data_IF_873546423969
#
_entry.id   IF_873546423969
#
_cell.length_a   1.000
_cell.length_b   1.000
_cell.length_c   1.000
_cell.angle_alpha   90.00
_cell.angle_beta   90.00
_cell.angle_gamma   90.00
#
_symmetry.space_group_name_H-M   'P 1'
#
loop_
_entity.id
_entity.type
_entity.pdbx_description
1 polymer ?
#
# COMPACT_ATOMS: atom_id res chain seq x y z
N UNK A 1 16.79 2.13 -0.96
CA UNK A 1 16.12 0.39 -0.35
C UNK A 1 16.15 0.24 0.86
N UNK A 2 17.33 0.56 1.92
CA UNK A 2 17.32 0.13 3.10
C UNK A 2 16.41 0.14 4.00
N UNK A 3 15.34 1.40 3.88
CA UNK A 3 14.26 0.65 4.53
C UNK A 3 13.17 -0.44 4.59
N UNK A 4 13.04 -0.72 2.73
CA UNK A 4 12.28 -1.67 2.27
C UNK A 4 12.89 -2.99 2.87
N UNK A 5 14.46 -3.20 3.16
CA UNK A 5 14.79 -4.67 3.57
C UNK A 5 14.87 -4.69 4.98
N UNK A 6 13.72 -4.18 5.74
CA UNK A 6 13.30 -4.81 6.97
C UNK A 6 12.48 -5.45 7.15
N UNK A 7 11.41 -5.40 5.94
CA UNK A 7 10.65 -6.18 5.61
C UNK A 7 11.00 -7.73 6.16
N UNK A 8 10.18 -8.29 6.90
CA UNK A 8 10.76 -10.18 7.02
C UNK A 8 10.62 -10.82 5.71
N UNK A 9 11.39 -11.43 5.49
CA UNK A 9 11.38 -12.34 4.31
C UNK A 9 10.66 -13.53 4.95
N UNK A 10 9.54 -13.78 4.72
CA UNK A 10 8.60 -15.05 4.83
C UNK A 10 8.65 -16.41 4.28
N UNK A 11 9.36 -16.31 3.00
CA UNK A 11 10.30 -17.34 1.32
C UNK A 11 11.26 -18.62 2.67
N UNK A 12 11.13 -19.61 2.00
CA UNK A 12 11.96 -20.49 2.57
C UNK A 12 13.51 -20.08 2.16
N UNK A 13 14.59 -20.16 3.04
CA UNK A 13 15.83 -19.47 2.85
C UNK A 13 16.41 -19.80 1.48
N UNK A 14 16.69 -21.60 1.60
CA UNK A 14 17.00 -22.17 0.40
C UNK A 14 16.50 -22.02 -0.49
N UNK A 15 14.96 -21.20 -1.25
CA UNK A 15 14.62 -21.32 -2.57
C UNK A 15 14.66 -19.33 -2.41
N UNK A 16 15.71 -18.66 -2.11
CA UNK A 16 15.23 -17.07 -2.12
C UNK A 16 16.60 -17.11 -3.46
N UNK A 17 15.79 -16.39 -4.66
CA UNK A 17 16.78 -16.18 -5.22
C UNK A 17 17.14 -14.37 -5.44
N UNK A 18 16.00 -13.59 -5.09
CA UNK A 18 16.15 -12.40 -5.01
C UNK A 18 15.24 -12.03 -3.79
N UNK A 19 16.14 -10.51 -3.10
CA UNK A 19 15.87 -9.80 -2.25
C UNK A 19 14.43 -9.02 -2.30
N UNK A 20 13.63 -8.99 -0.73
CA UNK A 20 12.42 -8.51 -1.12
C UNK A 20 12.07 -6.94 -1.68
N UNK A 21 12.90 -6.32 -1.32
CA UNK A 21 12.66 -4.69 -2.00
C UNK A 21 13.12 -4.90 -3.28
N UNK A 22 13.41 -6.22 -4.20
CA UNK A 22 13.43 -6.19 -5.12
C UNK A 22 12.07 -6.71 -5.99
N UNK A 23 11.35 -7.78 -5.24
CA UNK A 23 9.91 -8.46 -5.27
C UNK A 23 8.92 -7.16 -5.12
N UNK A 24 9.08 -6.33 -3.89
CA UNK A 24 7.96 -5.54 -4.10
C UNK A 24 8.20 -4.13 -5.20
N UNK A 25 9.51 -3.89 -5.87
CA UNK A 25 9.74 -2.91 -6.36
C UNK A 25 8.66 -3.78 -8.17
N UNK A 26 9.38 -4.95 -7.93
CA UNK A 26 8.65 -5.57 -9.50
C UNK A 26 6.75 -5.67 -9.45
N UNK A 27 6.09 -5.79 -8.15
CA UNK A 27 4.86 -5.33 -8.23
C UNK A 27 4.92 -3.70 -8.64
N UNK A 28 5.55 -2.70 -7.74
CA UNK A 28 5.31 -1.50 -7.53
C UNK A 28 5.28 -1.08 -9.41
N UNK A 29 6.26 -1.79 -10.36
CA UNK A 29 6.19 -1.85 -11.69
C UNK A 29 5.65 -1.98 -12.41
N UNK A 30 4.78 -2.92 -12.05
CA UNK A 30 3.24 -3.71 -12.91
C UNK A 30 2.53 -3.05 -12.40
N UNK A 31 2.34 -1.92 -11.92
CA UNK A 31 0.88 -1.45 -10.99
C UNK A 31 0.99 -0.27 -11.77
N UNK A 32 2.82 0.44 -12.23
CA UNK A 32 3.00 1.93 -12.37
C UNK A 32 2.28 1.71 -14.07
N UNK A 33 2.84 0.59 -14.78
CA UNK A 33 2.77 0.15 -16.09
C UNK A 33 1.53 -0.59 -16.50
N UNK A 34 0.55 -0.58 -15.28
CA UNK A 34 -0.78 -1.12 -15.72
C UNK A 34 -0.94 -2.21 -16.43
N UNK A 35 0.09 -3.43 -15.73
CA UNK A 35 0.43 -4.33 -16.22
C UNK A 35 -0.90 -5.43 -16.51
N UNK A 36 -1.74 -5.71 -17.16
CA UNK A 36 -3.32 -6.77 -16.46
C UNK A 36 -2.72 -8.21 -15.89
N UNK A 37 -2.26 -8.59 -16.09
CA UNK A 37 -1.76 -9.62 -15.90
C UNK A 37 -0.42 -10.37 -15.72
N UNK A 38 0.02 -11.39 -14.55
CA UNK A 38 1.32 -11.57 -14.34
C UNK A 38 2.12 -12.30 -15.73
N UNK A 39 1.25 -12.74 -16.49
CA UNK A 39 2.11 -13.06 -17.53
C UNK A 39 2.70 -11.81 -18.51
N UNK A 40 1.30 -10.66 -18.90
CA UNK A 40 2.12 -9.59 -19.33
C UNK A 40 3.21 -9.24 -18.57
N UNK A 41 3.42 -9.10 -17.31
CA UNK A 41 4.04 -8.41 -16.40
C UNK A 41 5.52 -9.43 -16.60
N UNK A 42 5.40 -10.34 -16.45
CA UNK A 42 6.67 -11.16 -16.97
C UNK A 42 6.95 -10.66 -18.01
N UNK A 43 6.07 -10.71 -19.04
CA UNK A 43 6.76 -10.54 -20.45
C UNK A 43 7.79 -9.19 -21.00
N UNK A 44 7.27 -7.94 -20.32
CA UNK A 44 7.79 -6.76 -20.63
C UNK A 44 8.85 -6.80 -19.78
N UNK A 45 8.87 -6.93 -18.00
CA UNK A 45 9.44 -6.48 -17.07
C UNK A 45 10.66 -7.47 -17.21
N UNK A 46 10.89 -8.27 -17.79
CA UNK A 46 12.08 -9.31 -18.39
C UNK A 46 12.78 -8.89 -19.20
N UNK A 47 12.10 -7.89 -20.52
CA UNK A 47 12.91 -7.61 -21.60
C UNK A 47 14.41 -7.01 -21.43
N UNK A 48 15.34 -7.65 -22.23
CA UNK A 48 16.54 -7.24 -21.23
C UNK A 48 17.04 -5.47 -21.96
N UNK A 49 16.40 -5.02 -22.66
CA UNK A 49 16.66 -3.73 -22.46
C UNK A 49 15.93 -2.85 -21.28
N UNK A 50 14.85 -3.30 -20.86
CA UNK A 50 14.05 -2.64 -19.55
C UNK A 50 14.92 -3.39 -18.55
N UNK A 51 15.23 -4.56 -18.38
CA UNK A 51 16.52 -5.01 -17.13
C UNK A 51 17.53 -3.78 -17.10
N UNK A 52 18.91 -4.26 -18.04
CA UNK A 52 19.35 -3.16 -18.46
C UNK A 52 19.37 -1.81 -17.93
N UNK A 53 18.02 -1.28 -18.23
CA UNK A 53 17.72 0.18 -18.18
C UNK A 53 17.37 0.31 -16.61
N UNK A 54 17.22 -0.79 -15.76
CA UNK A 54 16.65 -0.70 -14.30
C UNK A 54 18.18 -1.08 -13.91
N UNK A 55 19.12 -1.63 -14.04
CA UNK A 55 19.98 -1.85 -13.39
C UNK A 55 20.85 -0.29 -12.92
N UNK A 56 20.48 0.57 -13.67
CA UNK A 56 21.20 1.57 -13.45
C UNK A 56 21.08 1.91 -12.03
N UNK A 57 19.70 2.05 -11.78
CA UNK A 57 18.99 2.42 -10.82
C UNK A 57 19.33 1.51 -9.24
N UNK A 58 19.18 0.11 -9.94
CA UNK A 58 19.58 -0.60 -9.02
C UNK A 58 20.92 -1.68 -9.42
N UNK A 59 21.66 -1.24 -9.07
CA UNK A 59 23.22 -2.10 -8.70
C UNK A 59 23.13 -3.69 -8.11
N UNK A 60 23.49 -4.54 -8.95
CA UNK A 60 23.58 -5.75 -8.29
C UNK A 60 22.06 -6.55 -8.47
N UNK A 61 21.30 -6.34 -9.90
CA UNK A 61 20.26 -6.82 -10.31
C UNK A 61 20.26 -7.75 -11.21
N UNK A 62 20.27 -8.98 -11.29
CA UNK A 62 20.39 -9.58 -12.06
C UNK A 62 19.99 -10.54 -13.15
N UNK A 63 18.48 -10.34 -12.56
CA UNK A 63 17.44 -11.03 -12.92
C UNK A 63 15.92 -10.23 -12.75
N UNK A 64 14.83 -9.90 -13.23
CA UNK A 64 13.49 -10.08 -12.42
C UNK A 64 12.88 -10.89 -12.14
N UNK A 65 12.39 -10.82 -10.82
CA UNK A 65 11.39 -11.75 -10.01
C UNK A 65 10.37 -12.72 -10.86
N UNK A 66 10.01 -13.42 -10.97
CA UNK A 66 8.66 -14.26 -11.40
C UNK A 66 7.67 -13.32 -10.56
N UNK A 67 6.31 -13.23 -11.40
CA UNK A 67 5.21 -12.72 -11.19
C UNK A 67 4.49 -13.68 -9.80
N UNK A 68 4.46 -15.04 -10.33
CA UNK A 68 4.11 -16.28 -8.80
C UNK A 68 4.88 -16.14 -7.96
N UNK A 69 6.53 -15.74 -7.53
CA UNK A 69 6.95 -15.53 -6.66
C UNK A 69 6.84 -14.28 -6.14
N UNK A 70 6.50 -13.33 -6.47
CA UNK A 70 5.60 -12.09 -6.18
C UNK A 70 4.43 -12.60 -5.25
N UNK A 71 3.22 -12.86 -6.51
CA UNK A 71 2.09 -13.08 -5.43
C UNK A 71 1.87 -13.86 -4.39
N UNK A 72 3.02 -15.01 -4.32
CA UNK A 72 2.96 -15.68 -3.02
C UNK A 72 3.30 -15.06 -2.24
N UNK A 73 4.87 -14.42 -1.82
CA UNK A 73 5.01 -13.16 -1.41
C UNK A 73 4.36 -12.37 -0.74
N UNK A 74 3.30 -11.41 -1.83
CA UNK A 74 2.30 -10.72 -1.65
C UNK A 74 0.94 -11.23 -0.43
N UNK A 75 1.04 -12.73 -0.62
CA UNK A 75 -0.02 -13.15 0.15
C UNK A 75 0.14 -13.57 1.69
N UNK A 76 1.39 -13.63 1.87
CA UNK A 76 1.71 -13.83 3.49
C UNK A 76 2.53 -13.25 4.02
N UNK A 77 2.78 -12.03 3.16
CA UNK A 77 3.90 -10.88 3.88
C UNK A 77 3.25 -10.13 5.20
N UNK A 78 3.39 -9.53 6.15
CA UNK A 78 2.62 -8.41 6.78
C UNK A 78 2.50 -7.46 6.26
N UNK A 79 1.54 -6.87 5.86
CA UNK A 79 1.73 -5.68 6.08
C UNK A 79 1.78 -4.24 6.30
N UNK A 80 1.93 -4.59 7.54
CA UNK A 80 2.24 -3.48 9.11
C UNK A 80 3.37 -3.38 8.94
N UNK A 81 4.43 -4.33 8.42
CA UNK A 81 5.63 -3.88 8.34
C UNK A 81 6.51 -2.89 7.05
N UNK A 82 5.55 -2.94 6.10
CA UNK A 82 5.73 -2.45 4.67
C UNK A 82 5.28 -0.59 4.91
N UNK A 83 4.19 -0.90 5.80
CA UNK A 83 3.19 0.56 5.81
C UNK A 83 4.35 1.18 7.28
N UNK A 84 5.23 0.33 7.81
CA UNK A 84 6.08 1.00 8.93
C UNK A 84 7.46 1.51 8.37
N UNK A 85 7.96 0.64 7.38
CA UNK A 85 8.92 1.30 6.62
C UNK A 85 8.50 2.63 5.35
N UNK A 86 7.45 2.56 5.24
CA UNK A 86 6.87 3.66 4.25
C UNK A 86 6.97 4.98 5.06
N UNK A 87 6.39 4.92 6.08
CA UNK A 87 6.02 5.77 7.38
C UNK A 87 7.71 6.52 7.71
N UNK A 88 8.33 5.25 8.41
CA UNK A 88 9.87 5.41 8.51
C UNK A 88 10.65 6.53 7.38
N UNK A 89 10.24 6.18 6.37
CA UNK A 89 10.89 7.00 5.37
C UNK A 89 10.22 8.59 5.11
N UNK A 90 9.34 8.90 5.39
CA UNK A 90 8.23 10.18 5.39
C UNK A 90 9.02 10.63 6.90
N UNK A 91 9.07 9.88 7.65
CA UNK A 91 9.78 10.54 8.97
C UNK A 91 11.30 11.43 8.89
N UNK A 92 11.93 10.52 7.89
CA UNK A 92 13.38 10.53 7.43
C UNK A 92 13.31 11.77 6.84
N UNK A 93 12.69 12.08 5.81
CA UNK A 93 12.52 12.81 5.12
C UNK A 93 12.03 14.44 5.66
N UNK A 94 11.06 14.03 6.54
CA UNK A 94 10.58 15.65 7.57
C UNK A 94 11.69 16.09 8.71
N UNK A 95 12.64 14.68 8.95
CA UNK A 95 13.74 15.29 9.64
C UNK A 95 14.67 16.30 9.04
N UNK A 96 15.04 15.55 7.74
CA UNK A 96 16.12 16.10 7.27
C UNK A 96 15.44 17.18 6.53
N UNK A 97 14.18 17.75 6.96
CA UNK A 97 13.95 19.08 5.97
C UNK A 97 13.70 19.59 4.36
N UNK A 98 13.43 18.22 4.12
CA UNK A 98 13.00 17.98 2.49
C UNK A 98 11.89 18.34 2.25
N UNK A 99 11.18 18.68 2.69
CA UNK A 99 9.39 19.63 2.49
C UNK A 99 9.65 20.73 3.15
N UNK A 100 9.94 21.62 3.66
CA UNK A 100 10.54 22.88 4.26
C UNK A 100 9.89 23.44 2.97
N UNK A 101 10.13 23.88 1.74
CA UNK A 101 9.59 24.82 0.62
C UNK A 101 8.41 24.46 0.25
N UNK A 102 7.88 23.29 0.80
CA UNK A 102 6.34 22.81 0.67
C UNK A 102 5.13 23.00 1.50
N UNK A 103 5.65 23.53 2.70
CA UNK A 103 4.87 23.34 3.55
C UNK A 103 3.81 24.26 3.69
N UNK A 104 2.54 24.17 3.76
CA UNK A 104 1.57 25.02 3.69
C UNK A 104 1.31 25.58 4.84
N UNK A 105 1.67 27.29 5.57
CA UNK A 105 1.17 27.67 6.55
C UNK A 105 2.40 27.33 7.91
N UNK A 106 3.26 26.54 7.22
CA UNK A 106 4.40 26.43 8.31
C UNK A 106 4.52 25.05 8.91
N UNK A 107 3.09 24.48 8.50
CA UNK A 107 2.77 22.84 8.89
C UNK A 107 2.53 21.66 7.95
N UNK A 108 2.51 20.80 8.35
CA UNK A 108 2.24 19.62 7.00
C UNK A 108 0.68 19.10 7.70
N UNK A 109 0.04 19.92 6.95
CA UNK A 109 -1.87 19.46 6.95
C UNK A 109 -1.70 18.28 6.61
N UNK A 110 -2.75 17.44 7.03
CA UNK A 110 -2.88 15.87 6.77
C UNK A 110 -4.12 16.13 6.37
N UNK A 111 -4.34 16.13 4.90
CA UNK A 111 -5.87 15.13 3.99
C UNK A 111 -6.46 14.29 4.31
N UNK A 112 -7.73 13.92 5.02
CA UNK A 112 -7.94 12.72 5.00
C UNK A 112 -9.52 12.49 4.28
N UNK A 113 -9.58 11.63 3.61
CA UNK A 113 -10.51 10.83 2.65
C UNK A 113 -11.26 9.51 2.59
N UNK A 114 -12.44 9.33 2.05
CA UNK A 114 -13.10 8.21 2.38
C UNK A 114 -12.82 7.71 0.57
N UNK A 115 -12.20 6.53 -0.07
CA UNK A 115 -12.12 6.29 -0.91
C UNK A 115 -13.12 4.66 -1.06
N UNK A 116 -13.73 4.28 -2.39
CA UNK A 116 -14.17 2.82 -2.52
C UNK A 116 -13.20 2.38 -3.54
N UNK A 117 -12.13 1.14 -3.31
CA UNK A 117 -11.25 0.79 -4.36
C UNK A 117 -11.68 -0.60 -5.41
N UNK A 118 -12.60 -1.18 -4.58
CA UNK A 118 -13.17 -2.39 -5.12
C UNK A 118 -14.31 -2.60 -4.85
N UNK A 119 -15.20 -3.34 -5.99
CA UNK A 119 -16.60 -3.37 -5.90
C UNK A 119 -16.91 -5.52 -6.54
N UNK A 120 -17.31 -6.09 -5.48
CA UNK A 120 -17.96 -7.64 -6.54
C UNK A 120 -19.48 -7.42 -6.34
N UNK A 121 -19.66 -8.76 -6.68
CA UNK A 121 -21.21 -9.20 -6.96
C UNK A 121 -21.09 -10.68 -5.82
N UNK A 122 -20.16 -10.95 -5.15
CA UNK A 122 -20.09 -12.02 -4.25
C UNK A 122 -18.91 -11.27 -2.85
N UNK A 123 -19.15 -12.10 -1.81
CA UNK A 123 -18.63 -11.77 -0.67
C UNK A 123 -16.88 -12.44 -1.47
N UNK A 124 -15.76 -12.00 -1.25
CA UNK A 124 -14.64 -12.46 -1.13
C UNK A 124 -13.68 -12.12 0.02
N UNK A 125 -14.35 -11.51 1.57
CA UNK A 125 -13.66 -11.88 2.60
C UNK A 125 -14.89 -11.27 3.63
N UNK A 126 -14.37 -11.56 4.94
CA UNK A 126 -15.55 -11.67 6.02
C UNK A 126 -15.84 -9.92 6.15
N UNK A 127 -14.78 -9.22 6.02
CA UNK A 127 -14.66 -8.04 6.04
C UNK A 127 -15.06 -7.21 5.24
N UNK A 128 -16.14 -7.38 4.28
CA UNK A 128 -16.35 -6.53 2.95
C UNK A 128 -17.86 -5.68 3.79
N UNK A 129 -17.73 -4.69 3.23
CA UNK A 129 -18.98 -3.90 3.16
C UNK A 129 -19.64 -4.73 2.48
N UNK A 130 -21.09 -4.68 2.18
CA UNK A 130 -22.59 -4.98 1.59
C UNK A 130 -23.49 -3.70 1.24
N UNK A 131 -23.95 -3.42 0.38
CA UNK A 131 -24.86 -2.95 -0.21
C UNK A 131 -26.01 -3.38 -0.96
N UNK A 132 -27.48 -3.14 -1.56
CA UNK A 132 -28.17 -3.70 -1.97
C UNK A 132 -28.32 -2.11 -3.24
N UNK A 133 -27.72 -2.63 -4.73
CA UNK A 133 -28.08 -1.61 -5.76
C UNK A 133 -28.87 -2.36 -6.52
N UNK A 134 -29.88 -1.30 -6.82
CA UNK A 134 -30.98 -2.10 -8.33
C UNK A 134 -31.33 -3.64 -7.60
N UNK A 135 -31.57 -3.69 -6.66
CA UNK A 135 -31.86 -5.18 -5.93
C UNK A 135 -31.10 -6.68 -5.77
N UNK A 136 -29.98 -5.88 -6.62
CA UNK A 136 -28.80 -6.38 -6.48
C UNK A 136 -28.09 -6.61 -5.07
N UNK A 137 -27.14 -7.46 -4.44
CA UNK A 137 -26.17 -7.30 -3.14
C UNK A 137 -25.06 -7.17 -3.93
N UNK A 138 -24.20 -6.06 -3.81
CA UNK A 138 -23.02 -5.97 -3.88
C UNK A 138 -22.16 -5.68 -2.63
N UNK A 139 -20.90 -6.48 -2.66
CA UNK A 139 -19.82 -6.23 -1.90
C UNK A 139 -18.66 -5.01 -2.15
N UNK A 140 -18.25 -4.26 -1.41
CA UNK A 140 -17.76 -3.76 -1.59
C UNK A 140 -16.43 -3.19 -0.79
N UNK A 141 -15.20 -2.63 -1.48
CA UNK A 141 -14.00 -2.06 -0.25
C UNK A 141 -13.85 -1.11 0.11
N UNK A 142 -13.85 -0.22 1.23
CA UNK A 142 -13.95 1.44 1.16
C UNK A 142 -13.13 1.30 2.07
N UNK A 143 -12.06 2.49 2.09
CA UNK A 143 -10.89 2.63 2.64
C UNK A 143 -11.13 4.49 3.52
N UNK A 144 -10.40 4.44 4.41
CA UNK A 144 -10.32 6.16 4.98
C UNK A 144 -8.84 6.24 4.74
N UNK A 145 -7.98 7.39 4.02
CA UNK A 145 -7.37 7.37 3.79
C UNK A 145 -6.58 8.37 4.29
N UNK A 146 -5.24 8.48 4.93
CA UNK A 146 -4.52 10.28 5.65
C UNK A 146 -3.30 10.32 4.31
N UNK A 147 -3.32 11.67 4.00
CA UNK A 147 -1.78 12.22 2.90
C UNK A 147 -1.41 13.38 3.69
N UNK A 148 -0.10 13.11 3.50
CA UNK A 148 0.28 14.61 3.83
C UNK A 148 -0.17 15.86 2.40
N UNK A 149 -0.42 17.02 2.71
CA UNK A 149 -0.68 17.57 1.92
C UNK A 149 0.07 18.73 1.82
N UNK A 150 1.11 18.86 0.92
CA UNK A 150 2.23 20.31 0.51
C UNK A 150 1.59 21.23 -0.68
N UNK A 151 2.31 22.53 -0.21
CA UNK A 151 2.30 23.67 -1.81
C UNK A 151 2.28 23.08 -2.83
N UNK A 152 1.68 23.45 -4.08
CA UNK A 152 1.85 23.19 -5.06
C UNK A 152 0.99 21.85 -5.59
N UNK A 153 0.44 20.97 -4.91
CA UNK A 153 -0.55 20.19 -5.04
C UNK A 153 0.25 18.42 -4.77
N UNK A 154 1.51 18.47 -4.81
CA UNK A 154 1.99 17.45 -4.01
C UNK A 154 1.17 17.25 -3.04
N UNK A 155 0.66 15.56 -2.76
CA UNK A 155 0.52 14.86 -2.02
C UNK A 155 1.36 13.62 -1.50
N UNK A 156 1.56 12.99 -0.39
CA UNK A 156 2.59 11.71 -0.05
C UNK A 156 1.38 11.48 0.44
N UNK A 157 0.82 9.87 0.61
CA UNK A 157 0.53 8.67 1.16
C UNK A 157 0.96 8.70 2.59
N UNK A 158 -0.03 8.65 3.45
CA UNK A 158 0.85 8.47 4.96
C UNK A 158 0.38 7.07 5.91
N UNK A 159 -1.37 6.76 5.75
CA UNK A 159 -1.89 5.54 6.07
C UNK A 159 -3.04 5.64 5.76
N UNK A 160 -3.61 3.85 5.64
CA UNK A 160 -4.76 3.66 4.99
C UNK A 160 -5.48 2.59 6.38
N UNK A 161 -6.64 3.31 6.44
CA UNK A 161 -7.71 2.36 7.36
C UNK A 161 -8.86 1.72 6.00
N UNK A 162 -8.64 0.48 6.56
CA UNK A 162 -9.93 -0.20 6.01
C UNK A 162 -11.43 -0.24 6.96
N UNK A 163 -12.62 0.09 6.36
CA UNK A 163 -13.85 -0.07 6.86
C UNK A 163 -13.76 -1.71 6.97
N UNK A 164 -13.80 -2.25 8.23
CA UNK A 164 -14.01 -3.56 8.22
C UNK A 164 -15.35 -4.12 8.86
N UNK A 165 -16.51 -4.40 7.85
CA UNK A 165 -17.16 -5.20 8.55
C UNK A 165 -17.93 -5.90 9.91
N UNK A 166 -16.36 -6.20 10.49
CA UNK A 166 -16.44 -7.44 11.39
C UNK A 166 -16.96 -6.03 13.03
N UNK A 167 -16.13 -4.79 12.13
CA UNK A 167 -15.78 -4.13 13.49
C UNK A 167 -17.09 -3.39 13.27
N UNK A 168 -18.31 -3.45 12.68
CA UNK A 168 -19.68 -3.27 12.90
C UNK A 168 -20.49 -3.73 14.24
N UNK A 169 -21.41 -2.63 14.28
CA UNK A 169 -22.45 -3.37 15.43
C UNK A 169 -23.25 -4.20 14.67
N UNK A 170 -22.64 -5.51 14.90
CA UNK A 170 -23.25 -6.66 13.68
C UNK A 170 -24.84 -7.43 14.82
N UNK A 171 -25.03 -6.63 15.69
CA UNK A 171 -26.45 -7.20 16.43
C UNK A 171 -27.53 -5.84 16.27
N UNK A 172 -27.13 -5.07 15.56
CA UNK A 172 -27.97 -3.70 14.89
C UNK A 172 -28.39 -3.81 13.49
N UNK A 173 -27.03 -5.24 12.80
CA UNK A 173 -26.82 -5.18 11.43
C UNK A 173 -26.13 -4.02 10.41
N UNK A 174 -25.23 -3.31 11.66
CA UNK A 174 -24.74 -2.03 11.25
C UNK A 174 -23.36 -1.86 11.06
N UNK A 175 -23.43 -1.68 9.23
CA UNK A 175 -21.54 -2.13 9.02
C UNK A 175 -20.67 -0.32 9.76
N UNK A 176 -19.55 -0.90 9.30
CA UNK A 176 -18.53 -0.27 10.08
C UNK A 176 -18.78 1.27 9.06
N UNK A 177 -18.49 2.11 9.45
CA UNK A 177 -18.22 3.70 9.45
C UNK A 177 -16.89 4.58 8.66
N UNK A 178 -16.63 5.19 8.39
CA UNK A 178 -15.80 6.09 8.62
C UNK A 178 -15.09 6.78 9.22
N UNK A 179 -16.59 7.14 9.94
CA UNK A 179 -16.01 7.76 11.44
C UNK A 179 -15.27 6.38 12.13
N UNK A 180 -15.63 5.50 12.40
CA UNK A 180 -14.95 4.69 13.45
C UNK A 180 -14.02 4.18 12.67
N UNK A 181 -13.52 4.05 11.23
CA UNK A 181 -12.53 3.77 10.69
C UNK A 181 -11.48 5.38 10.84
N UNK A 182 -11.54 6.23 10.66
CA UNK A 182 -11.05 7.59 11.03
C UNK A 182 -10.69 7.39 12.46
N UNK A 183 -11.17 7.12 13.35
CA UNK A 183 -10.81 6.63 14.99
C UNK A 183 -9.67 5.71 14.93
N UNK A 184 -9.83 4.67 14.38
CA UNK A 184 -8.39 3.65 14.85
C UNK A 184 -7.12 4.06 13.46
N UNK A 185 -7.62 4.82 12.47
CA UNK A 185 -6.22 5.31 12.06
C UNK A 185 -5.49 6.96 12.40
N UNK A 186 -6.32 7.29 13.64
CA UNK A 186 -6.09 8.56 13.89
C UNK A 186 -5.07 7.80 15.45
N UNK A 187 -5.58 6.68 16.03
CA UNK A 187 -4.65 5.72 16.90
C UNK A 187 -3.73 5.27 16.66
N UNK A 188 -3.84 4.96 15.25
CA UNK A 188 -2.27 4.24 14.56
C UNK A 188 -0.94 5.46 14.01
N UNK A 189 -1.74 6.99 13.44
CA UNK A 189 -0.94 7.41 13.43
C UNK A 189 -0.56 8.70 14.20
N UNK A 190 -0.99 8.88 15.63
CA UNK A 190 -0.49 9.21 16.99
C UNK A 190 0.15 8.30 17.55
N UNK A 191 0.50 7.23 17.03
CA UNK A 191 1.52 6.67 17.53
C UNK A 191 3.11 6.95 17.13
N UNK A 192 2.65 7.25 16.04
CA UNK A 192 4.13 7.60 15.09
C UNK A 192 4.69 8.67 15.23
N UNK A 193 3.87 9.69 15.15
CA UNK A 193 4.03 11.04 15.04
C UNK A 193 4.72 11.70 16.11
N UNK A 194 4.43 11.20 17.59
CA UNK A 194 4.53 11.82 18.79
C UNK A 194 5.94 11.53 19.19
N UNK A 195 7.21 10.99 18.40
CA UNK A 195 8.39 10.95 18.79
C UNK A 195 9.39 11.60 18.47
#
# INVERSE_FOLDING_TARGET
MKKLSNVKDPRQPGKIKHKVAVLLLSGLLSFVFQKTSGREANRELTTPTFLENLKLFIPGLEAMPHQDTLKRFLAVMDLNELEQAHIELIIEFIKSKKFTRYLIANCYPLAIDGSQKYTYDFPWAEECQRRTINGEEQYYCYTVEASLAFRGGLTIPLCTEFLNYMEGDVESTKQDSELKAFRRLRRSSRGTFRN
#
